data_IF_610222629237
#
_entry.id   IF_610222629237
#
_cell.length_a   1.000
_cell.length_b   1.000
_cell.length_c   1.000
_cell.angle_alpha   90.00
_cell.angle_beta   90.00
_cell.angle_gamma   90.00
#
_symmetry.space_group_name_H-M   'P 1'
#
loop_
_entity.id
_entity.type
_entity.pdbx_description
1 polymer ?
#
# COMPACT_ATOMS: atom_id res chain seq x y z
N UNK A 1 13.77 6.89 26.03
CA UNK A 1 14.35 6.64 24.69
C UNK A 1 14.03 4.80 24.66
N UNK A 2 15.02 4.55 24.90
CA UNK A 2 15.13 3.03 24.48
C UNK A 2 14.06 1.99 24.89
N UNK A 3 12.51 2.61 25.93
CA UNK A 3 11.58 1.83 26.96
C UNK A 3 10.14 2.16 25.48
N UNK A 4 10.96 3.50 24.54
CA UNK A 4 9.61 4.17 23.61
C UNK A 4 10.06 3.27 22.97
N UNK A 5 11.06 3.13 22.08
CA UNK A 5 11.36 2.28 20.87
C UNK A 5 10.92 0.57 21.12
N UNK A 6 11.36 0.35 22.32
CA UNK A 6 10.41 -1.11 22.79
C UNK A 6 8.98 -1.42 22.55
N UNK A 7 8.49 0.55 23.53
CA UNK A 7 6.74 0.03 23.18
C UNK A 7 6.45 -0.22 21.92
N UNK A 8 6.79 0.77 20.98
CA UNK A 8 6.33 0.50 19.73
C UNK A 8 6.73 -0.43 18.61
N UNK A 9 7.61 -1.21 19.13
CA UNK A 9 8.11 -2.44 18.15
C UNK A 9 6.84 -3.69 18.83
N UNK A 10 6.74 -3.77 19.99
CA UNK A 10 5.91 -4.82 20.69
C UNK A 10 4.32 -4.17 20.28
N UNK A 11 3.86 -3.05 20.09
CA UNK A 11 2.65 -2.69 19.36
C UNK A 11 2.18 -2.66 18.27
N UNK A 12 3.47 -2.84 17.28
CA UNK A 12 3.76 -3.40 15.46
C UNK A 12 3.26 -4.61 15.79
N UNK A 13 4.77 -5.71 16.38
CA UNK A 13 4.18 -7.04 16.58
C UNK A 13 2.91 -7.54 16.83
N UNK A 14 2.35 -7.29 17.98
CA UNK A 14 0.89 -7.20 18.92
C UNK A 14 -0.16 -6.80 17.68
N UNK A 15 0.14 -6.31 17.02
CA UNK A 15 -1.10 -5.58 15.72
C UNK A 15 -0.41 -7.01 14.49
N UNK A 16 0.56 -6.95 13.95
CA UNK A 16 0.86 -8.35 12.82
C UNK A 16 0.11 -9.29 13.45
N UNK A 17 -0.11 -10.20 14.63
CA UNK A 17 -0.39 -10.96 15.24
C UNK A 17 -1.74 -11.22 15.16
N UNK A 18 -2.88 -10.03 15.36
CA UNK A 18 -4.45 -10.10 15.61
C UNK A 18 -4.45 -9.99 13.79
N UNK A 19 -4.00 -9.99 13.53
CA UNK A 19 -4.17 -10.00 11.61
C UNK A 19 -3.93 -11.24 11.06
N UNK A 20 -3.41 -11.98 12.03
CA UNK A 20 -3.65 -13.62 11.45
C UNK A 20 -4.17 -14.35 12.18
N UNK A 21 -4.83 -14.48 12.95
CA UNK A 21 -5.92 -15.32 14.19
C UNK A 21 -7.39 -15.02 13.70
N UNK A 22 -7.54 -14.86 12.20
CA UNK A 22 -8.93 -14.67 11.56
C UNK A 22 -9.10 -15.86 10.77
N UNK A 23 -8.38 -16.77 10.52
CA UNK A 23 -8.44 -17.92 9.80
C UNK A 23 -8.56 -19.28 10.40
N UNK A 24 -9.53 -19.70 10.66
CA UNK A 24 -10.12 -21.51 10.62
C UNK A 24 -9.36 -22.48 12.31
N UNK A 25 -10.04 -22.41 13.00
CA UNK A 25 -10.03 -23.74 14.26
C UNK A 25 -10.27 -24.52 13.78
N UNK A 26 -10.24 -25.41 12.94
CA UNK A 26 -10.53 -26.76 12.22
C UNK A 26 -9.43 -28.03 13.11
N UNK A 27 -9.74 -28.21 14.15
CA UNK A 27 -9.21 -29.31 15.11
C UNK A 27 -9.15 -30.60 14.09
N UNK A 28 -8.19 -31.11 13.65
CA UNK A 28 -7.93 -32.38 13.63
C UNK A 28 -6.51 -33.03 13.97
N UNK A 29 -6.18 -33.41 14.83
CA UNK A 29 -4.84 -33.80 15.66
C UNK A 29 -4.24 -34.97 14.71
N UNK A 30 -3.36 -35.43 13.84
CA UNK A 30 -2.15 -35.86 13.05
C UNK A 30 -1.17 -35.94 13.98
N UNK A 31 -0.76 -37.12 14.21
CA UNK A 31 0.04 -37.66 14.29
C UNK A 31 1.61 -37.15 14.03
N UNK A 32 2.41 -36.95 14.96
CA UNK A 32 4.16 -36.71 15.51
C UNK A 32 4.46 -37.65 14.25
N UNK A 33 4.77 -37.27 12.97
CA UNK A 33 5.68 -38.10 12.63
C UNK A 33 7.08 -37.23 12.34
N UNK A 34 8.03 -37.07 13.49
CA UNK A 34 9.12 -36.09 13.22
C UNK A 34 9.55 -36.28 11.91
N UNK A 35 10.32 -34.82 11.44
CA UNK A 35 10.84 -34.48 10.31
C UNK A 35 11.66 -33.15 10.71
N UNK A 36 12.87 -33.78 10.71
CA UNK A 36 13.98 -32.83 11.29
C UNK A 36 14.42 -32.15 10.10
N UNK A 37 14.33 -31.03 9.96
CA UNK A 37 14.44 -29.96 9.04
C UNK A 37 14.71 -28.94 9.70
N UNK A 38 16.58 -29.12 10.15
CA UNK A 38 17.60 -28.23 9.41
C UNK A 38 17.25 -27.60 8.78
N UNK A 39 17.60 -26.11 8.45
CA UNK A 39 18.27 -25.13 7.38
C UNK A 39 16.88 -24.84 6.33
N UNK A 40 16.73 -23.66 6.95
CA UNK A 40 15.90 -22.57 6.11
C UNK A 40 15.80 -21.33 6.76
N UNK A 41 17.34 -20.78 6.42
CA UNK A 41 17.80 -19.41 6.51
C UNK A 41 18.14 -18.94 5.13
N UNK A 42 17.49 -19.43 3.73
CA UNK A 42 18.42 -19.32 2.57
C UNK A 42 17.25 -18.00 1.68
N UNK A 43 16.69 -17.05 2.93
CA UNK A 43 15.98 -16.38 1.98
C UNK A 43 16.64 -14.30 2.01
N UNK A 44 17.62 -14.45 2.27
CA UNK A 44 18.26 -13.14 2.18
C UNK A 44 19.94 -13.02 1.66
N UNK A 45 20.29 -13.63 1.56
CA UNK A 45 21.71 -13.94 0.50
C UNK A 45 21.64 -13.46 -0.82
N UNK A 46 20.83 -13.84 -1.84
CA UNK A 46 20.49 -13.73 -3.10
C UNK A 46 19.86 -11.59 -3.37
N UNK A 47 19.62 -11.17 -2.19
CA UNK A 47 19.52 -9.89 -2.83
C UNK A 47 20.69 -8.85 -3.00
N UNK A 48 20.93 -8.78 -4.32
CA UNK A 48 22.22 -8.15 -4.53
C UNK A 48 23.59 -8.65 -5.06
N UNK A 49 23.62 -9.55 -5.75
CA UNK A 49 25.57 -10.07 -6.42
C UNK A 49 26.50 -10.90 -5.72
N UNK A 50 25.81 -11.21 -4.28
CA UNK A 50 26.54 -12.37 -3.81
C UNK A 50 26.31 -13.73 -4.22
N UNK A 51 26.11 -13.84 -5.27
CA UNK A 51 25.80 -15.50 -6.08
C UNK A 51 26.47 -15.84 -7.00
N UNK A 52 27.73 -14.74 -7.17
CA UNK A 52 28.77 -15.53 -8.08
C UNK A 52 30.10 -15.68 -7.39
N UNK A 53 30.42 -17.00 -7.27
CA UNK A 53 30.82 -17.78 -7.24
C UNK A 53 31.85 -18.48 -8.68
N UNK A 54 32.61 -17.82 -8.78
CA UNK A 54 33.28 -17.91 -10.21
C UNK A 54 33.77 -19.79 -10.01
N UNK A 55 32.86 -20.71 -10.24
CA UNK A 55 32.66 -21.77 -9.82
C UNK A 55 31.37 -22.57 -10.85
N UNK A 56 31.93 -23.72 -11.61
CA UNK A 56 31.84 -24.36 -12.31
C UNK A 56 30.40 -25.01 -12.75
N UNK A 57 30.05 -25.49 -13.49
CA UNK A 57 28.95 -26.37 -14.04
C UNK A 57 27.39 -26.49 -13.41
N UNK A 58 26.98 -26.29 -14.87
CA UNK A 58 25.38 -26.79 -15.52
C UNK A 58 23.98 -27.12 -14.21
N UNK A 59 23.21 -25.18 -15.18
CA UNK A 59 22.17 -26.10 -15.87
C UNK A 59 21.30 -24.88 -15.92
N UNK A 60 21.34 -24.08 -17.01
CA UNK A 60 19.93 -22.82 -17.34
C UNK A 60 19.72 -23.04 -18.30
N UNK A 61 18.38 -23.75 -18.80
CA UNK A 61 17.77 -23.86 -20.18
C UNK A 61 17.84 -22.15 -20.89
N UNK A 62 18.67 -21.91 -22.13
CA UNK A 62 18.82 -20.88 -22.56
C UNK A 62 17.07 -20.80 -22.97
N UNK A 63 16.51 -19.90 -23.38
CA UNK A 63 15.40 -19.23 -24.41
C UNK A 63 16.11 -18.53 -25.11
N UNK A 64 15.95 -19.18 -26.48
CA UNK A 64 16.72 -18.43 -27.56
C UNK A 64 16.08 -16.77 -27.78
N UNK A 65 16.34 -16.14 -27.38
CA UNK A 65 16.42 -14.40 -27.88
C UNK A 65 17.63 -14.22 -29.02
N UNK A 66 17.01 -14.15 -30.30
CA UNK A 66 18.04 -13.86 -31.34
C UNK A 66 18.70 -12.16 -31.22
N UNK A 67 19.56 -12.03 -30.64
CA UNK A 67 20.07 -11.13 -31.02
C UNK A 67 21.41 -10.76 -31.86
N UNK A 68 21.32 -10.05 -33.08
CA UNK A 68 21.93 -10.53 -34.19
C UNK A 68 23.12 -10.17 -34.10
N UNK A 69 24.61 -10.65 -34.05
CA UNK A 69 25.69 -10.38 -33.93
C UNK A 69 26.75 -9.24 -34.94
N UNK A 70 26.85 -8.39 -34.17
CA UNK A 70 27.97 -7.26 -34.28
C UNK A 70 29.10 -7.78 -33.91
N UNK A 71 30.08 -8.45 -34.77
CA UNK A 71 31.37 -8.92 -34.31
C UNK A 71 31.60 -7.00 -34.24
N UNK A 72 32.06 -7.08 -32.56
CA UNK A 72 33.09 -5.96 -32.41
C UNK A 72 34.56 -6.66 -31.62
N UNK A 73 35.13 -6.21 -32.77
CA UNK A 73 37.00 -6.68 -32.37
C UNK A 73 37.64 -6.82 -31.13
N UNK A 74 38.70 -8.08 -31.33
CA UNK A 74 39.54 -8.30 -30.14
C UNK A 74 39.85 -7.22 -29.39
N UNK A 75 39.32 -7.08 -28.19
CA UNK A 75 40.25 -5.55 -27.86
C UNK A 75 41.46 -6.52 -26.65
N UNK A 76 42.47 -6.17 -26.32
CA UNK A 76 43.77 -6.77 -25.26
C UNK A 76 42.79 -6.82 -23.85
N UNK A 77 42.76 -8.39 -23.81
CA UNK A 77 41.97 -8.38 -22.58
C UNK A 77 43.62 -8.19 -21.34
N UNK A 78 43.06 -6.79 -21.00
CA UNK A 78 44.52 -6.71 -20.02
C UNK A 78 44.73 -7.30 -18.96
N UNK A 79 45.78 -8.15 -18.43
CA UNK A 79 46.05 -8.53 -17.66
C UNK A 79 45.92 -8.38 -16.27
N UNK A 80 44.31 -8.38 -16.02
CA UNK A 80 44.27 -7.84 -14.63
C UNK A 80 45.14 -8.55 -13.45
N UNK A 81 46.12 -8.05 -12.57
CA UNK A 81 47.11 -8.97 -11.70
C UNK A 81 46.29 -9.45 -10.68
N UNK A 82 46.98 -10.65 -10.44
CA UNK A 82 46.07 -11.46 -9.58
C UNK A 82 46.02 -10.76 -8.11
N UNK A 83 44.86 -10.14 -7.70
CA UNK A 83 44.65 -9.80 -6.40
C UNK A 83 44.61 -10.89 -5.60
N UNK A 84 44.75 -10.53 -4.41
CA UNK A 84 44.72 -11.56 -2.92
C UNK A 84 43.20 -11.23 -2.43
N UNK A 85 42.80 -12.24 -1.74
CA UNK A 85 41.18 -12.38 -1.51
C UNK A 85 41.35 -11.35 -0.70
N UNK A 86 41.74 -10.85 0.42
CA UNK A 86 41.97 -9.69 1.13
C UNK A 86 41.78 -8.83 0.67
N UNK A 87 42.40 -8.21 -0.18
CA UNK A 87 42.62 -7.18 -1.30
C UNK A 87 41.27 -6.81 -2.26
N UNK A 88 40.97 -8.42 -3.03
CA UNK A 88 39.36 -8.50 -3.47
C UNK A 88 38.25 -8.16 -2.76
N UNK A 89 38.04 -8.05 -1.46
CA UNK A 89 37.09 -8.26 -0.42
C UNK A 89 37.37 -6.65 -0.14
N UNK A 90 38.12 -6.05 -0.04
CA UNK A 90 38.41 -4.56 0.28
C UNK A 90 38.02 -3.84 -1.12
N UNK A 91 38.57 -4.33 -2.12
CA UNK A 91 38.10 -3.25 -3.27
C UNK A 91 36.27 -3.33 -3.41
N UNK A 92 35.61 -4.85 -2.99
CA UNK A 92 34.63 -5.01 -2.88
C UNK A 92 33.76 -3.97 -2.09
N UNK A 93 34.25 -3.99 -1.18
CA UNK A 93 33.48 -3.38 -0.41
C UNK A 93 33.62 -1.76 -0.68
N UNK A 94 34.61 -1.17 -0.81
CA UNK A 94 34.68 -0.10 -1.24
C UNK A 94 33.95 0.15 -2.19
N UNK A 95 33.92 -0.54 -3.55
CA UNK A 95 33.28 -0.47 -4.58
C UNK A 95 31.86 -0.16 -4.65
N UNK A 96 31.06 -0.82 -3.36
CA UNK A 96 30.01 -0.93 -3.04
C UNK A 96 29.52 0.13 -2.10
N UNK A 97 30.91 0.41 -1.00
CA UNK A 97 30.59 1.63 -0.39
C UNK A 97 30.09 3.56 -1.43
N UNK A 98 31.02 2.68 -2.68
CA UNK A 98 31.14 4.19 -3.36
C UNK A 98 29.73 4.44 -4.28
N UNK A 99 29.89 3.09 -4.78
CA UNK A 99 28.14 2.90 -5.49
C UNK A 99 27.13 3.20 -4.48
N UNK A 100 27.07 2.65 -3.54
CA UNK A 100 25.81 3.13 -2.59
C UNK A 100 26.13 4.72 -2.07
N UNK A 101 26.86 5.68 -2.25
CA UNK A 101 27.11 6.51 -1.70
C UNK A 101 26.57 7.53 -2.86
N UNK A 102 26.98 6.93 -3.74
CA UNK A 102 26.63 7.68 -5.64
C UNK A 102 25.46 7.25 -5.80
N UNK A 103 24.47 6.29 -5.26
CA UNK A 103 23.32 6.25 -5.57
C UNK A 103 22.09 7.15 -4.34
N UNK A 104 22.55 7.03 -3.16
CA UNK A 104 21.82 8.07 -2.41
C UNK A 104 21.71 9.43 -2.82
N UNK A 105 23.22 10.14 -3.26
CA UNK A 105 23.70 11.59 -3.65
C UNK A 105 22.74 11.92 -4.82
N UNK A 106 22.61 10.65 -5.66
CA UNK A 106 22.03 10.80 -7.39
C UNK A 106 23.13 11.40 -7.93
N UNK A 107 24.21 11.14 -8.24
CA UNK A 107 25.59 11.46 -8.90
C UNK A 107 25.47 10.17 -10.05
N UNK A 108 25.14 9.34 -10.02
CA UNK A 108 25.20 8.61 -11.26
C UNK A 108 25.11 9.14 -12.45
N UNK A 109 26.23 9.55 -13.87
CA UNK A 109 25.87 10.34 -14.53
C UNK A 109 24.93 9.42 -16.01
N UNK A 110 24.80 8.41 -15.88
CA UNK A 110 24.24 7.25 -17.11
C UNK A 110 22.52 7.59 -16.81
N UNK A 111 22.34 7.55 -15.53
CA UNK A 111 20.62 7.46 -15.10
C UNK A 111 19.76 8.71 -14.56
N UNK A 112 19.07 9.43 -14.67
CA UNK A 112 18.43 10.84 -14.34
C UNK A 112 17.25 10.14 -13.16
N UNK A 113 17.79 10.23 -11.34
CA UNK A 113 16.83 10.03 -10.77
C UNK A 113 15.69 11.17 -11.00
N UNK A 114 15.37 12.24 -11.43
CA UNK A 114 14.01 13.31 -11.69
C UNK A 114 13.26 12.03 -12.30
N UNK A 115 13.46 10.83 -13.28
CA UNK A 115 12.54 10.22 -13.62
C UNK A 115 11.62 9.19 -13.04
N UNK A 116 12.35 8.81 -12.07
CA UNK A 116 11.83 7.97 -10.70
C UNK A 116 11.39 8.91 -9.62
N UNK A 117 12.16 9.58 -9.47
CA UNK A 117 11.81 10.29 -7.84
C UNK A 117 10.52 11.23 -8.19
N UNK A 118 9.91 12.00 -9.18
CA UNK A 118 9.10 12.71 -9.54
C UNK A 118 7.70 11.92 -10.54
N UNK A 119 8.09 11.17 -10.51
CA UNK A 119 7.18 10.24 -11.06
C UNK A 119 6.20 9.82 -10.82
N UNK A 120 4.88 10.70 -10.57
CA UNK A 120 3.51 10.23 -10.00
C UNK A 120 2.94 8.97 -10.51
N UNK A 121 3.42 8.26 -12.14
CA UNK A 121 2.86 7.03 -12.51
C UNK A 121 3.28 5.70 -11.34
N UNK A 122 4.11 6.06 -10.99
CA UNK A 122 5.25 4.68 -9.84
C UNK A 122 3.88 5.38 -8.05
N UNK A 123 3.73 6.46 -7.91
CA UNK A 123 3.04 6.81 -7.06
C UNK A 123 1.89 5.56 -7.09
N UNK A 124 1.61 4.96 -5.92
CA UNK A 124 0.22 4.23 -5.43
C UNK A 124 -0.91 4.68 -5.04
N UNK A 125 -1.12 5.98 -5.48
CA UNK A 125 -2.31 6.73 -4.93
C UNK A 125 -3.66 6.38 -5.48
N UNK A 126 -4.22 5.34 -6.06
CA UNK A 126 -5.03 4.71 -6.66
C UNK A 126 -5.13 3.87 -5.59
N UNK A 127 -4.38 2.81 -4.99
CA UNK A 127 -4.44 1.87 -3.71
C UNK A 127 -4.72 2.50 -2.42
N UNK A 128 -3.76 3.67 -1.98
CA UNK A 128 -4.19 4.32 -0.81
C UNK A 128 -5.28 5.11 -0.86
N UNK A 129 -6.19 5.35 -2.11
CA UNK A 129 -7.47 6.21 -2.45
C UNK A 129 -8.30 4.70 -1.91
N UNK A 130 -8.70 3.93 -2.60
CA UNK A 130 -9.13 2.68 -1.77
C UNK A 130 -9.01 2.38 -0.81
N UNK A 131 -7.57 2.07 -0.33
CA UNK A 131 -7.46 1.58 1.30
C UNK A 131 -8.23 2.92 2.25
N UNK A 132 -8.29 4.49 2.25
CA UNK A 132 -8.66 5.26 2.83
C UNK A 132 -10.69 5.44 2.77
N UNK A 133 -10.65 4.83 1.47
CA UNK A 133 -12.55 4.53 1.49
C UNK A 133 -12.81 3.38 2.11
N UNK A 134 -12.25 2.51 1.73
CA UNK A 134 -12.78 1.41 2.44
C UNK A 134 -12.69 1.29 3.99
N UNK A 135 -11.90 2.35 4.52
CA UNK A 135 -11.60 2.77 6.06
C UNK A 135 -12.60 3.20 6.58
N UNK A 136 -12.86 3.97 5.53
CA UNK A 136 -14.55 5.18 6.35
C UNK A 136 -15.40 4.33 6.12
N UNK A 137 -15.89 2.92 5.27
CA UNK A 137 -16.68 2.06 5.33
C UNK A 137 -16.97 0.97 6.44
N UNK A 138 -15.61 0.32 7.13
CA UNK A 138 -15.46 -0.01 8.39
C UNK A 138 -16.03 0.80 9.26
N UNK A 139 -15.15 2.05 9.72
CA UNK A 139 -15.70 2.42 10.57
C UNK A 139 -16.67 3.31 10.80
N UNK A 140 -17.40 3.38 9.78
CA UNK A 140 -19.30 3.25 9.87
C UNK A 140 -19.94 1.82 10.18
N UNK A 141 -19.94 2.01 11.37
CA UNK A 141 -20.49 0.89 11.97
C UNK A 141 -22.04 1.11 11.31
N UNK A 142 -22.69 -0.02 11.15
CA UNK A 142 -24.18 -0.46 10.44
C UNK A 142 -24.75 -0.16 11.26
N UNK A 143 -24.50 0.60 12.53
CA UNK A 143 -25.67 1.48 13.28
C UNK A 143 -26.65 2.11 12.75
N UNK A 144 -26.31 2.25 11.20
CA UNK A 144 -27.55 3.37 10.48
C UNK A 144 -28.32 2.12 9.66
N UNK A 145 -27.78 0.77 9.66
CA UNK A 145 -28.62 -0.27 8.87
C UNK A 145 -29.34 -1.03 10.11
N UNK A 146 -29.19 -0.61 11.37
CA UNK A 146 -30.57 -0.33 11.89
C UNK A 146 -31.68 0.74 11.61
N UNK A 147 -31.91 0.42 10.53
CA UNK A 147 -33.23 1.25 10.08
C UNK A 147 -34.22 0.03 10.67
N UNK A 148 -33.62 0.35 12.64
CA UNK A 148 -35.48 0.41 12.97
C UNK A 148 -36.48 0.65 12.27
N UNK A 149 -37.68 -0.37 11.60
CA UNK A 149 -38.32 -0.30 10.98
C UNK A 149 -39.20 0.69 11.72
N UNK A 150 -38.89 1.81 11.83
CA UNK A 150 -39.91 3.25 11.83
C UNK A 150 -40.58 3.50 11.12
N UNK A 151 -41.77 2.21 11.32
CA UNK A 151 -43.25 2.81 10.46
C UNK A 151 -43.97 3.96 11.43
N UNK A 152 -43.01 4.81 11.51
CA UNK A 152 -43.07 6.16 12.19
C UNK A 152 -42.97 7.60 11.75
N UNK A 153 -41.95 7.48 10.80
CA UNK A 153 -41.61 8.84 10.31
C UNK A 153 -42.13 9.39 8.74
N UNK A 154 -42.68 8.74 8.15
CA UNK A 154 -43.65 9.14 7.18
C UNK A 154 -44.49 9.74 7.28
N UNK A 155 -45.56 8.89 8.52
CA UNK A 155 -47.10 9.30 8.70
C UNK A 155 -46.70 11.09 9.61
N UNK A 156 -46.07 11.70 10.32
CA UNK A 156 -45.72 12.79 10.50
C UNK A 156 -45.64 14.01 9.36
N UNK A 157 -45.21 13.50 8.49
CA UNK A 157 -44.73 14.13 7.32
C UNK A 157 -46.08 14.66 6.33
N UNK A 158 -46.83 13.64 6.79
CA UNK A 158 -48.33 13.56 5.82
C UNK A 158 -49.04 14.34 6.56
N UNK A 159 -49.05 14.05 8.17
CA UNK A 159 -49.71 15.43 9.20
C UNK A 159 -49.67 16.69 9.12
N UNK A 160 -48.12 16.54 8.95
CA UNK A 160 -48.15 18.10 8.74
C UNK A 160 -48.53 18.48 7.56
N UNK A 161 -48.36 17.79 5.94
CA UNK A 161 -49.22 18.22 4.95
C UNK A 161 -50.61 18.63 4.86
N UNK A 162 -51.53 17.39 5.55
CA UNK A 162 -52.79 17.84 6.10
C UNK A 162 -53.26 18.68 6.81
N UNK A 163 -52.22 19.47 7.84
CA UNK A 163 -52.51 20.50 8.56
C UNK A 163 -51.84 21.68 8.00
N UNK A 164 -51.58 21.76 7.16
CA UNK A 164 -51.10 23.32 6.19
C UNK A 164 -52.53 23.39 5.78
N UNK A 165 -52.82 24.72 6.72
CA UNK A 165 -53.95 25.61 5.76
C UNK A 165 -54.07 25.40 4.19
N UNK A 166 -54.86 25.03 3.50
CA UNK A 166 -54.69 25.53 1.98
C UNK A 166 -54.36 27.25 1.76
N UNK A 167 -53.36 27.50 0.70
CA UNK A 167 -52.73 28.37 0.59
C UNK A 167 -53.75 29.82 0.27
N UNK A 168 -53.94 30.70 0.97
CA UNK A 168 -55.45 31.50 1.01
C UNK A 168 -55.54 32.26 -0.61
N UNK A 169 -56.04 32.20 -1.13
CA UNK A 169 -55.95 32.55 -3.00
C UNK A 169 -55.88 34.42 -2.91
N UNK A 170 -55.14 34.77 -3.62
CA UNK A 170 -54.92 36.27 -3.45
C UNK A 170 -55.84 36.95 -3.79
N UNK A 171 -57.24 36.75 -4.26
CA UNK A 171 -58.59 37.77 -3.61
C UNK A 171 -59.11 37.54 -2.28
N UNK A 172 -58.93 36.18 -1.33
CA UNK A 172 -59.18 36.11 -0.21
C UNK A 172 -57.83 36.81 1.08
N UNK A 173 -56.74 36.88 0.70
CA UNK A 173 -55.75 37.72 0.72
C UNK A 173 -55.50 39.11 0.37
N UNK A 174 -56.19 39.11 -0.48
CA UNK A 174 -56.56 40.92 -0.28
C UNK A 174 -57.59 41.30 0.40
N UNK A 175 -58.67 40.78 0.32
CA UNK A 175 -59.82 41.26 1.20
C UNK A 175 -59.58 40.72 2.92
N UNK A 176 -58.82 40.12 3.46
CA UNK A 176 -58.71 40.08 4.91
C UNK A 176 -56.84 41.39 4.99
N UNK A 177 -56.45 41.69 3.95
CA UNK A 177 -55.86 43.05 3.90
C UNK A 177 -56.82 44.14 4.09
N UNK A 178 -58.27 44.10 3.64
CA UNK A 178 -59.12 45.67 3.18
C UNK A 178 -59.67 45.70 4.40
N UNK A 179 -60.06 43.91 5.15
CA UNK A 179 -60.88 43.73 6.39
C UNK A 179 -59.72 44.60 7.65
N UNK A 180 -58.42 44.94 7.58
CA UNK A 180 -57.53 44.96 8.37
C UNK A 180 -57.33 46.59 8.26
N UNK A 181 -57.05 47.01 7.07
CA UNK A 181 -57.33 48.97 6.85
C UNK A 181 -58.77 49.62 7.03
N UNK A 182 -59.35 48.86 6.95
CA UNK A 182 -60.97 49.48 7.28
C UNK A 182 -61.08 49.11 9.20
N UNK A 183 -60.89 48.27 10.10
CA UNK A 183 -60.98 48.82 11.84
C UNK A 183 -59.98 49.84 12.31
N UNK A 184 -59.65 50.46 11.40
CA UNK A 184 -59.13 52.19 12.31
C UNK A 184 -59.81 53.31 11.68
N UNK A 185 -60.79 53.16 12.21
CA UNK A 185 -61.48 54.55 12.26
C UNK A 185 -62.77 54.41 13.23
#
# INVERSE_FOLDING_TARGET
DREAVKKLRKEQEDAEDDVMEEEDDSDEEMEDDGFDSEEDNDLDKTLWGEGYTDGDASTSKKTPVKREEKKVQDKPTEEVPELSDAEKHLLMEEFRSNMFSSFLEGKDTDFDYSQVDYNSDYDDLEVQGQDEEEKYFDDESSQDASCNRMSDGEDLLEQYMDNLQPEPTPQQLADRMKILTHCDT
#
